data_IF_504306588331
#
_entry.id   IF_504306588331
#
_cell.length_a   1.000
_cell.length_b   1.000
_cell.length_c   1.000
_cell.angle_alpha   90.00
_cell.angle_beta   90.00
_cell.angle_gamma   90.00
#
_symmetry.space_group_name_H-M   'P 1'
#
loop_
_entity.id
_entity.type
_entity.pdbx_description
1 polymer ?
#
# COMPACT_ATOMS: atom_id res chain seq x y z
N UNK A 1 39.51 -2.53 -9.12
CA UNK A 1 37.95 -2.50 -8.37
C UNK A 1 37.12 -1.86 -8.48
N UNK A 2 37.91 0.10 -8.02
CA UNK A 2 37.11 0.56 -6.87
C UNK A 2 36.18 2.02 -7.77
N UNK A 3 36.31 1.65 -8.84
CA UNK A 3 35.71 2.34 -10.46
C UNK A 3 34.22 1.30 -10.38
N UNK A 4 33.82 0.50 -10.09
CA UNK A 4 32.36 -0.03 -10.04
C UNK A 4 31.01 0.07 -9.12
N UNK A 5 31.45 0.74 -7.75
CA UNK A 5 31.10 1.84 -6.64
C UNK A 5 30.54 2.99 -6.17
N UNK A 6 30.97 4.13 -7.93
CA UNK A 6 30.43 5.40 -7.78
C UNK A 6 29.66 5.27 -8.99
N UNK A 7 29.26 4.01 -9.38
CA UNK A 7 27.88 4.59 -10.62
C UNK A 7 26.65 3.86 -10.11
N UNK A 8 26.68 2.87 -9.15
CA UNK A 8 25.03 3.50 -8.12
C UNK A 8 24.40 4.15 -7.53
N UNK A 9 24.77 5.18 -7.34
CA UNK A 9 24.58 6.32 -6.80
C UNK A 9 23.98 7.42 -7.49
N UNK A 10 24.18 7.33 -8.86
CA UNK A 10 23.74 8.62 -9.96
C UNK A 10 22.18 8.99 -10.26
N UNK A 11 21.57 7.46 -10.01
CA UNK A 11 19.78 7.85 -10.92
C UNK A 11 19.10 8.03 -10.22
N UNK A 12 19.09 7.53 -8.59
CA UNK A 12 17.99 7.90 -7.81
C UNK A 12 18.14 8.91 -6.98
N UNK A 13 19.63 9.09 -6.37
CA UNK A 13 19.70 10.44 -5.52
C UNK A 13 19.39 11.92 -5.94
N UNK A 14 18.59 11.64 -7.63
CA UNK A 14 18.71 13.30 -7.69
C UNK A 14 17.13 13.75 -7.61
N UNK A 15 16.47 12.98 -7.54
CA UNK A 15 14.66 13.19 -6.88
C UNK A 15 15.02 13.86 -5.36
N UNK A 16 14.62 15.42 -5.82
CA UNK A 16 14.03 16.00 -4.51
C UNK A 16 12.84 15.29 -3.94
N UNK A 17 11.92 15.00 -5.07
CA UNK A 17 10.91 14.05 -4.31
C UNK A 17 10.99 12.93 -3.42
N UNK A 18 12.25 12.24 -3.30
CA UNK A 18 12.53 11.11 -2.38
C UNK A 18 12.35 11.87 -1.07
N UNK A 19 12.51 12.64 -0.68
CA UNK A 19 12.42 13.05 1.00
C UNK A 19 11.14 13.56 1.33
N UNK A 20 10.31 14.08 0.15
CA UNK A 20 8.69 13.51 0.48
C UNK A 20 8.29 12.41 0.44
N UNK A 21 8.68 11.93 -0.67
CA UNK A 21 7.85 9.97 -0.15
C UNK A 21 8.16 9.05 1.10
N UNK A 22 9.83 9.90 1.79
CA UNK A 22 9.61 8.73 3.01
C UNK A 22 8.61 9.70 4.15
N UNK A 23 8.81 10.89 4.31
CA UNK A 23 7.72 11.71 4.89
C UNK A 23 6.18 11.51 4.41
N UNK A 24 5.91 10.72 3.51
CA UNK A 24 4.64 10.77 3.07
C UNK A 24 4.20 9.35 3.66
N UNK A 25 5.61 8.06 3.27
CA UNK A 25 5.05 6.73 3.97
C UNK A 25 5.05 7.41 6.01
N UNK A 26 5.92 7.93 6.22
CA UNK A 26 5.98 7.70 7.80
C UNK A 26 4.64 8.42 8.15
N UNK A 27 3.78 9.11 7.45
CA UNK A 27 2.06 10.07 7.62
C UNK A 27 1.46 8.59 7.53
N UNK A 28 1.49 7.75 6.16
CA UNK A 28 0.60 6.74 6.51
C UNK A 28 0.90 5.52 7.15
N UNK A 29 1.70 5.19 7.81
CA UNK A 29 2.32 4.50 8.97
C UNK A 29 1.67 4.46 10.07
N UNK A 30 1.20 6.31 10.31
CA UNK A 30 0.62 7.06 11.59
C UNK A 30 -0.76 7.01 11.40
N UNK A 31 -0.94 6.87 10.55
CA UNK A 31 -2.86 7.15 9.63
C UNK A 31 -3.32 5.58 9.66
N UNK A 32 -2.53 4.82 9.70
CA UNK A 32 -2.74 2.91 9.32
C UNK A 32 -2.91 2.51 11.04
N UNK A 33 -2.62 2.37 11.70
CA UNK A 33 -2.86 2.35 12.87
C UNK A 33 -3.95 3.03 13.21
N UNK A 34 -4.59 3.77 12.98
CA UNK A 34 -5.97 4.38 13.28
C UNK A 34 -7.35 4.16 12.27
N UNK A 35 -7.08 3.87 11.20
CA UNK A 35 -8.07 3.65 10.05
C UNK A 35 -8.38 3.06 9.16
N UNK A 36 -8.07 1.73 9.44
CA UNK A 36 -8.56 0.28 8.83
C UNK A 36 -9.87 -0.23 9.50
N UNK A 37 -10.73 0.17 9.03
CA UNK A 37 -12.34 -0.84 9.32
C UNK A 37 -12.67 -1.67 8.80
N UNK A 38 -13.27 -2.36 8.65
CA UNK A 38 -13.76 -3.50 8.01
C UNK A 38 -12.98 -3.46 6.61
N UNK A 39 -12.08 -4.34 6.64
CA UNK A 39 -10.95 -5.09 5.34
C UNK A 39 -12.06 -5.47 4.61
N UNK A 40 -12.01 -4.24 3.10
CA UNK A 40 -12.92 -5.23 2.16
C UNK A 40 -11.90 -5.13 0.99
N UNK A 41 -11.98 -6.47 0.13
CA UNK A 41 -11.19 -6.68 -1.04
C UNK A 41 -12.27 -7.71 -1.35
N UNK A 42 -12.58 -7.60 -2.82
CA UNK A 42 -13.48 -8.79 -3.61
C UNK A 42 -12.67 -9.86 -3.84
N UNK A 43 -13.36 -10.93 -3.28
CA UNK A 43 -13.02 -12.00 -3.46
C UNK A 43 -12.12 -12.74 -2.11
N UNK A 44 -11.99 -11.87 -1.24
CA UNK A 44 -11.77 -12.27 0.00
C UNK A 44 -12.36 -12.00 1.47
N UNK A 45 -12.48 -12.95 2.21
CA UNK A 45 -13.20 -13.23 3.00
C UNK A 45 -12.34 -13.45 4.27
N UNK A 46 -12.68 -12.83 5.47
CA UNK A 46 -11.89 -13.28 6.38
C UNK A 46 -12.67 -14.36 7.03
N UNK A 47 -11.79 -14.84 8.50
CA UNK A 47 -12.14 -16.09 9.01
C UNK A 47 -13.65 -15.74 9.69
N UNK A 48 -14.50 -16.54 9.75
CA UNK A 48 -16.12 -16.27 11.15
C UNK A 48 -14.92 -15.05 12.51
N UNK A 49 -15.81 -14.42 12.44
CA UNK A 49 -15.60 -13.42 14.12
C UNK A 49 -14.13 -12.33 13.84
N UNK A 50 -13.71 -12.50 12.50
CA UNK A 50 -12.77 -11.65 12.92
C UNK A 50 -13.01 -9.87 12.77
N UNK A 51 -14.54 -10.26 11.92
CA UNK A 51 -14.98 -8.57 12.31
C UNK A 51 -14.96 -8.52 13.66
N UNK A 52 -15.85 -8.67 14.21
CA UNK A 52 -15.93 -8.70 15.42
C UNK A 52 -14.92 -8.28 16.20
N UNK A 53 -13.93 -9.25 16.37
CA UNK A 53 -12.46 -9.73 16.86
C UNK A 53 -12.20 -8.28 17.29
N UNK A 54 -11.74 -7.27 15.54
CA UNK A 54 -11.40 -5.90 14.93
C UNK A 54 -11.87 -5.29 15.89
N UNK A 55 -13.49 -5.29 15.80
CA UNK A 55 -14.44 -4.31 16.13
C UNK A 55 -13.64 -3.75 17.71
N UNK A 56 -13.69 -4.71 18.58
CA UNK A 56 -13.18 -5.09 20.03
C UNK A 56 -11.94 -4.29 19.93
N UNK A 57 -10.71 -4.83 19.35
CA UNK A 57 -9.71 -3.97 19.46
C UNK A 57 -9.24 -2.98 18.82
N UNK A 58 -10.42 -2.05 18.37
CA UNK A 58 -10.42 -0.81 17.58
C UNK A 58 -11.24 -0.25 18.78
N UNK A 59 -12.33 -0.67 19.54
CA UNK A 59 -12.47 0.15 21.01
C UNK A 59 -11.79 0.07 21.88
N UNK A 60 -10.93 -1.14 22.22
CA UNK A 60 -9.96 -0.77 23.21
C UNK A 60 -8.96 0.28 23.11
N UNK A 61 -8.10 0.32 21.66
CA UNK A 61 -7.17 1.46 21.13
C UNK A 61 -7.76 2.44 21.40
N UNK A 62 -9.13 3.28 21.34
CA UNK A 62 -9.73 4.23 21.34
C UNK A 62 -9.94 5.13 22.70
N UNK A 63 -10.04 3.76 23.60
CA UNK A 63 -10.16 4.11 24.83
C UNK A 63 -9.09 4.15 25.74
N UNK A 64 -7.94 3.62 25.21
CA UNK A 64 -6.79 3.73 25.82
C UNK A 64 -5.85 5.14 25.10
N UNK A 65 -6.39 5.46 24.09
CA UNK A 65 -6.16 6.97 23.31
C UNK A 65 -6.61 8.45 24.46
N UNK A 66 -8.06 8.00 24.83
CA UNK A 66 -8.88 9.27 25.40
C UNK A 66 -7.78 9.02 26.83
N UNK A 67 -8.25 8.12 27.64
CA UNK A 67 -7.17 8.25 28.79
C UNK A 67 -5.58 8.70 29.05
N UNK A 68 -5.10 8.59 27.84
CA UNK A 68 -4.03 9.51 27.78
C UNK A 68 -4.29 11.08 28.05
N UNK A 69 -5.21 11.66 27.59
CA UNK A 69 -5.22 13.39 27.03
C UNK A 69 -6.03 14.06 28.67
N UNK A 70 -6.38 13.08 29.32
CA UNK A 70 -6.78 13.92 30.67
C UNK A 70 -6.30 14.07 31.40
N UNK A 71 -4.47 14.64 31.35
CA UNK A 71 -3.88 15.08 32.09
C UNK A 71 -3.99 16.63 31.96
N UNK A 72 -4.92 17.02 31.51
CA UNK A 72 -4.86 18.53 31.99
C UNK A 72 -5.75 19.02 33.46
N UNK A 73 -5.75 19.24 34.41
CA UNK A 73 -6.36 19.31 35.60
C UNK A 73 -6.96 20.40 34.74
N UNK A 74 -8.41 20.36 34.84
CA UNK A 74 -9.68 21.54 34.87
C UNK A 74 -10.26 21.06 35.64
N UNK A 75 -9.75 22.25 36.78
CA UNK A 75 -10.99 22.88 38.14
C UNK A 75 -12.25 23.26 36.67
N UNK A 76 -13.35 22.35 36.62
CA UNK A 76 -14.43 23.14 36.69
C UNK A 76 -15.52 22.43 37.22
N UNK A 77 -16.51 22.99 38.05
CA UNK A 77 -17.93 22.34 38.82
C UNK A 77 -19.19 21.93 37.80
N UNK A 78 -19.09 20.86 36.95
CA UNK A 78 -20.38 20.62 36.27
C UNK A 78 -20.67 19.07 35.99
N UNK A 79 -21.00 18.42 37.70
CA UNK A 79 -22.07 17.26 38.32
C UNK A 79 -23.06 16.70 37.44
N UNK A 80 -23.45 16.74 36.37
CA UNK A 80 -24.68 16.08 35.70
C UNK A 80 -24.66 15.58 34.84
N UNK A 81 -23.69 14.57 34.18
CA UNK A 81 -24.18 13.52 33.07
C UNK A 81 -23.44 12.09 33.24
N UNK A 82 -23.50 11.26 34.29
CA UNK A 82 -23.31 9.95 34.27
C UNK A 82 -23.98 9.07 33.16
N UNK A 83 -23.38 9.27 32.02
CA UNK A 83 -23.65 7.83 30.97
C UNK A 83 -23.13 6.79 31.28
N UNK A 84 -23.88 5.90 31.86
CA UNK A 84 -23.10 4.90 32.15
C UNK A 84 -22.47 3.74 30.94
N UNK A 85 -21.07 3.50 30.91
CA UNK A 85 -20.72 2.64 29.76
C UNK A 85 -21.44 2.13 29.46
N UNK A 86 -21.71 1.32 28.02
CA UNK A 86 -22.99 0.77 27.23
C UNK A 86 -22.21 -0.94 27.74
N UNK A 87 -23.12 -1.58 28.60
CA UNK A 87 -22.90 -2.68 28.99
C UNK A 87 -22.51 -3.59 27.93
N UNK A 88 -21.19 -4.66 27.69
CA UNK A 88 -21.16 -5.86 27.07
C UNK A 88 -22.07 -6.62 26.26
N UNK A 89 -21.78 -6.17 24.96
CA UNK A 89 -22.88 -6.81 24.13
C UNK A 89 -22.54 -8.69 24.42
N UNK A 90 -23.83 -9.00 25.07
CA UNK A 90 -23.60 -10.77 25.52
C UNK A 90 -23.09 -11.54 23.79
N UNK A 91 -21.76 -11.80 24.14
CA UNK A 91 -21.43 -12.99 23.15
C UNK A 91 -19.87 -12.01 22.54
N UNK A 92 -19.75 -10.92 22.95
CA UNK A 92 -17.97 -10.67 22.28
C UNK A 92 -17.32 -11.33 23.04
N UNK A 93 -16.15 -11.59 22.05
CA UNK A 93 -15.11 -12.60 22.60
C UNK A 93 -14.33 -11.38 23.22
N UNK A 94 -13.62 -11.84 24.16
CA UNK A 94 -12.95 -10.89 24.51
C UNK A 94 -11.34 -11.10 24.16
N UNK A 95 -10.59 -10.17 23.56
CA UNK A 95 -9.59 -10.09 22.89
C UNK A 95 -8.16 -9.94 24.08
N UNK A 96 -7.15 -10.41 24.66
CA UNK A 96 -6.32 -10.51 25.26
C UNK A 96 -5.19 -9.25 24.77
N UNK A 97 -5.09 -8.00 24.95
CA UNK A 97 -3.99 -6.80 24.48
C UNK A 97 -2.88 -7.99 24.30
N UNK A 98 -2.09 -8.60 25.08
CA UNK A 98 -0.94 -9.18 25.25
C UNK A 98 -1.01 -10.15 24.49
N UNK A 99 -2.17 -10.76 23.55
CA UNK A 99 -2.11 -11.34 22.02
C UNK A 99 -1.40 -11.47 21.23
N UNK A 100 -1.04 -12.14 20.60
CA UNK A 100 -0.84 -12.44 19.23
C UNK A 100 -1.71 -11.76 18.12
N UNK A 101 -3.01 -11.93 18.45
CA UNK A 101 -4.14 -11.74 18.01
C UNK A 101 -4.62 -10.52 18.25
N UNK A 102 -4.28 -9.72 18.89
CA UNK A 102 -4.36 -8.18 19.38
C UNK A 102 -3.94 -7.38 18.64
N UNK A 103 -2.32 -7.85 18.46
CA UNK A 103 -1.62 -7.33 17.43
C UNK A 103 -1.42 -7.08 16.50
N UNK A 104 -1.67 -8.35 15.94
CA UNK A 104 -2.08 -8.49 14.09
C UNK A 104 -3.39 -7.41 14.24
N UNK A 105 -4.31 -7.78 14.46
CA UNK A 105 -5.34 -6.39 15.01
C UNK A 105 -5.61 -5.19 14.94
N UNK A 106 -4.65 -4.77 15.76
CA UNK A 106 -4.23 -3.37 16.16
C UNK A 106 -3.49 -2.81 14.67
N UNK A 107 -2.89 -3.39 13.56
CA UNK A 107 -1.93 -2.75 12.94
C UNK A 107 -3.26 -2.84 11.78
N UNK A 108 -3.92 -3.06 11.70
CA UNK A 108 -5.10 -3.26 10.37
C UNK A 108 -5.08 -4.70 9.76
N UNK A 109 -4.21 -5.39 10.00
CA UNK A 109 -4.16 -6.29 9.23
C UNK A 109 -5.49 -7.33 9.40
N UNK A 110 -5.67 -7.81 7.79
CA UNK A 110 -7.25 -8.84 7.69
C UNK A 110 -6.47 -10.20 8.52
N UNK A 111 -7.65 -10.31 9.07
CA UNK A 111 -7.54 -12.15 9.38
C UNK A 111 -7.87 -13.25 8.74
N UNK A 112 -7.04 -14.18 8.08
CA UNK A 112 -7.46 -15.19 7.04
C UNK A 112 -6.69 -16.73 7.49
N UNK A 113 -7.46 -17.70 6.79
CA UNK A 113 -6.45 -19.05 7.04
C UNK A 113 -5.18 -18.79 6.80
N UNK A 114 -4.08 -18.60 8.15
CA UNK A 114 -2.54 -18.58 7.61
C UNK A 114 -1.85 -17.17 7.86
N UNK A 115 -2.58 -15.87 8.73
CA UNK A 115 -2.49 -15.18 8.99
C UNK A 115 -1.09 -15.45 9.79
N UNK A 116 -0.32 -14.14 9.97
CA UNK A 116 1.13 -14.62 10.60
C UNK A 116 1.04 -13.65 11.70
N UNK A 117 0.30 -14.17 13.11
CA UNK A 117 -0.12 -13.91 14.23
C UNK A 117 1.06 -13.70 14.88
N UNK A 118 1.58 -12.19 15.65
CA UNK A 118 2.30 -12.09 16.24
C UNK A 118 3.33 -11.56 15.60
N UNK A 119 3.77 -11.43 14.13
CA UNK A 119 4.46 -11.16 13.65
C UNK A 119 4.53 -9.64 12.83
N UNK A 120 5.46 -8.41 13.01
CA UNK A 120 5.30 -7.27 12.31
C UNK A 120 5.31 -7.18 11.18
N UNK A 121 4.49 -6.59 10.36
CA UNK A 121 4.15 -6.07 9.02
C UNK A 121 5.67 -5.03 8.57
N UNK A 122 5.75 -4.82 7.19
CA UNK A 122 7.08 -4.24 6.64
C UNK A 122 6.41 -3.08 7.15
N UNK A 123 7.21 -1.39 7.74
CA UNK A 123 6.82 -0.20 7.07
C UNK A 123 6.76 0.32 5.56
N UNK A 124 5.62 1.41 5.58
CA UNK A 124 5.81 1.68 4.17
C UNK A 124 7.24 1.94 3.56
N UNK A 125 7.94 2.66 4.33
CA UNK A 125 9.14 2.86 4.00
C UNK A 125 10.05 1.76 3.30
N UNK A 126 10.07 0.32 4.52
CA UNK A 126 10.29 -0.98 4.01
C UNK A 126 9.84 -0.99 2.49
N UNK A 127 8.33 -1.19 2.48
CA UNK A 127 7.92 -1.39 1.29
C UNK A 127 8.46 -0.58 -0.14
N UNK A 128 8.44 0.57 0.21
CA UNK A 128 9.11 1.56 -0.96
C UNK A 128 10.38 1.44 -1.32
N UNK A 129 11.30 1.57 -0.14
CA UNK A 129 12.70 0.39 -0.51
C UNK A 129 13.02 -0.55 -1.04
N UNK A 130 11.98 -1.37 -0.97
CA UNK A 130 12.04 -2.79 -1.55
C UNK A 130 11.50 -2.47 -2.86
N UNK A 131 10.29 -1.85 -3.24
CA UNK A 131 10.26 -1.56 -4.42
C UNK A 131 11.10 -0.55 -5.69
N UNK A 132 11.72 0.47 -4.72
CA UNK A 132 12.97 0.59 -5.36
C UNK A 132 14.42 0.52 -6.18
N UNK A 133 14.07 -1.04 -5.24
CA UNK A 133 15.62 -1.53 -5.77
C UNK A 133 15.83 -1.68 -7.10
N UNK A 134 17.57 -0.85 -7.33
CA UNK A 134 17.05 -0.93 -9.06
C UNK A 134 17.86 -2.88 -9.58
N UNK A 135 17.40 -2.71 -10.86
CA UNK A 135 18.13 -3.55 -11.14
C UNK A 135 19.59 -3.91 -11.55
N UNK A 136 20.45 -5.12 -12.07
CA UNK A 136 21.65 -4.92 -12.18
C UNK A 136 22.20 -3.98 -13.13
N UNK A 137 21.73 -3.65 -14.15
CA UNK A 137 21.89 -2.74 -14.64
C UNK A 137 21.28 -1.31 -14.23
N UNK A 138 20.84 -0.97 -13.10
CA UNK A 138 20.66 0.02 -12.46
C UNK A 138 19.97 1.23 -13.27
N UNK A 139 18.78 0.41 -14.17
CA UNK A 139 18.33 1.59 -14.80
C UNK A 139 16.78 1.42 -14.46
N UNK A 140 16.33 0.36 -14.23
CA UNK A 140 15.08 0.26 -13.30
C UNK A 140 14.60 -0.30 -12.14
N UNK A 141 14.17 0.39 -11.48
CA UNK A 141 13.41 -0.40 -9.84
C UNK A 141 12.79 -1.56 -10.50
N UNK A 142 12.97 -2.11 -9.37
CA UNK A 142 11.94 -3.71 -9.21
C UNK A 142 10.47 -3.40 -9.62
N UNK A 143 9.95 -2.36 -9.46
CA UNK A 143 8.67 -1.88 -9.51
C UNK A 143 8.30 -1.71 -10.75
N UNK A 144 8.87 -0.86 -11.34
CA UNK A 144 9.01 -0.53 -13.02
C UNK A 144 9.28 -1.95 -14.01
N UNK A 145 10.29 -2.94 -13.22
CA UNK A 145 9.99 -3.95 -14.19
C UNK A 145 8.69 -4.52 -14.06
N UNK A 146 8.25 -4.74 -13.20
CA UNK A 146 7.23 -5.68 -13.29
C UNK A 146 6.25 -5.27 -13.98
N UNK A 147 6.05 -3.65 -13.69
CA UNK A 147 5.03 -3.08 -14.74
C UNK A 147 5.26 -3.30 -16.12
N UNK A 148 6.50 -3.04 -16.75
CA UNK A 148 6.82 -3.59 -17.73
C UNK A 148 6.12 -4.45 -18.54
N UNK A 149 6.90 -5.75 -17.44
CA UNK A 149 6.56 -6.79 -17.95
C UNK A 149 5.15 -7.71 -17.81
N UNK A 150 4.34 -6.71 -17.18
CA UNK A 150 2.63 -6.91 -17.14
C UNK A 150 2.00 -5.94 -17.58
N UNK A 151 2.65 -5.15 -18.88
CA UNK A 151 1.94 -3.61 -19.69
C UNK A 151 0.33 -4.21 -19.21
N UNK A 152 -0.28 -4.94 -19.62
CA UNK A 152 -1.52 -5.14 -20.00
C UNK A 152 -2.60 -4.85 -18.71
N UNK A 153 -1.80 -4.62 -17.53
CA UNK A 153 -2.54 -4.73 -15.85
C UNK A 153 -2.29 -2.99 -15.68
N UNK A 154 -1.13 -2.43 -15.98
CA UNK A 154 -1.65 -0.96 -16.16
C UNK A 154 -2.44 -0.35 -16.65
N UNK A 155 -2.26 -0.86 -17.89
CA UNK A 155 -3.17 0.04 -18.81
C UNK A 155 -5.49 -0.11 -18.23
N UNK A 156 -5.62 -1.03 -17.39
CA UNK A 156 -6.39 -1.74 -16.61
C UNK A 156 -6.93 -0.85 -15.34
N UNK A 157 -5.43 -0.59 -14.86
CA UNK A 157 -5.92 0.20 -13.94
C UNK A 157 -6.65 1.47 -13.79
N UNK A 158 -7.96 1.95 -13.72
CA UNK A 158 -8.65 3.17 -13.90
C UNK A 158 -7.52 4.03 -13.74
N UNK A 159 -7.65 4.89 -15.07
CA UNK A 159 -6.61 6.04 -14.96
C UNK A 159 -7.33 7.14 -14.18
N UNK A 160 -6.72 7.84 -12.99
CA UNK A 160 -7.43 8.74 -12.03
C UNK A 160 -8.01 9.74 -13.44
N UNK A 161 -9.86 9.94 -13.29
CA UNK A 161 -10.43 10.86 -13.66
C UNK A 161 -9.53 12.10 -14.25
N UNK A 162 -9.21 12.29 -14.94
CA UNK A 162 -8.59 13.78 -15.15
C UNK A 162 -9.22 14.60 -14.17
N UNK A 163 -8.81 14.96 -13.28
CA UNK A 163 -9.18 16.24 -12.43
C UNK A 163 -9.54 17.53 -13.03
N UNK A 164 -11.36 17.77 -12.86
CA UNK A 164 -11.83 19.28 -13.40
C UNK A 164 -10.69 20.23 -13.05
N UNK A 165 -10.56 20.45 -14.05
CA UNK A 165 -8.96 22.25 -13.82
C UNK A 165 -10.34 23.16 -13.86
N UNK A 166 -10.63 23.53 -12.33
CA UNK A 166 -10.84 24.57 -12.34
C UNK A 166 -10.79 25.78 -12.83
N UNK A 167 -11.31 26.84 -13.34
CA UNK A 167 -11.66 27.90 -13.62
C UNK A 167 -10.14 29.06 -13.89
N UNK A 168 -10.73 29.64 -15.29
CA UNK A 168 -9.92 30.30 -16.06
C UNK A 168 -11.12 30.70 -17.04
N UNK A 169 -11.66 32.08 -16.86
CA UNK A 169 -12.35 33.17 -16.95
C UNK A 169 -12.37 33.03 -18.07
N UNK A 170 -13.78 33.77 -18.63
CA UNK A 170 -13.76 34.41 -20.20
C UNK A 170 -13.22 35.61 -20.83
N UNK A 171 -13.08 35.22 -22.27
CA UNK A 171 -13.03 36.43 -22.64
C UNK A 171 -13.09 36.11 -24.34
N UNK A 172 -13.94 36.79 -24.83
CA UNK A 172 -14.39 36.63 -26.43
C UNK A 172 -13.53 37.62 -27.29
N UNK A 173 -13.28 37.06 -28.79
CA UNK A 173 -13.21 37.69 -30.09
C UNK A 173 -11.92 38.10 -30.55
N UNK A 174 -11.72 37.20 -31.41
CA UNK A 174 -11.67 37.67 -32.95
C UNK A 174 -11.60 36.43 -33.79
N UNK A 175 -12.22 36.41 -34.80
CA UNK A 175 -12.13 35.47 -36.16
C UNK A 175 -11.03 36.38 -37.00
N UNK A 176 -9.92 35.52 -37.55
CA UNK A 176 -9.75 35.53 -39.07
C UNK A 176 -8.58 34.78 -39.43
N UNK A 177 -8.24 33.70 -40.11
CA UNK A 177 -8.07 33.58 -41.33
C UNK A 177 -6.49 32.72 -40.72
N UNK A 178 -6.39 31.68 -41.52
CA UNK A 178 -4.83 30.67 -42.59
C UNK A 178 -3.69 30.73 -41.72
N UNK A 179 -3.21 29.57 -41.17
CA UNK A 179 -1.97 28.94 -42.22
C UNK A 179 -1.17 27.86 -40.91
N UNK A 180 -1.23 27.06 -40.81
CA UNK A 180 -0.22 25.79 -40.38
C UNK A 180 0.15 25.62 -39.17
N UNK A 181 -0.18 23.99 -39.14
CA UNK A 181 0.54 23.32 -38.12
C UNK A 181 0.29 23.40 -36.55
N UNK A 182 -0.88 23.13 -36.03
CA UNK A 182 -1.06 22.25 -35.06
C UNK A 182 -1.77 21.14 -35.26
N UNK A 183 -0.31 20.02 -34.91
CA UNK A 183 -0.71 18.56 -34.99
C UNK A 183 -1.67 18.62 -33.27
N UNK A 184 -3.18 18.29 -33.39
CA UNK A 184 -4.08 18.28 -32.35
C UNK A 184 -3.49 17.02 -31.62
N UNK A 185 -3.16 17.83 -29.86
CA UNK A 185 -3.57 17.12 -29.27
C UNK A 185 -5.05 16.67 -29.04
N UNK A 186 -5.31 15.48 -28.87
CA UNK A 186 -6.80 14.81 -28.73
C UNK A 186 -6.71 13.83 -30.23
N UNK A 187 -6.39 12.61 -30.16
CA UNK A 187 -6.32 11.98 -30.84
C UNK A 187 -5.47 10.48 -31.25
N UNK A 188 -5.30 10.26 -29.92
CA UNK A 188 -4.84 8.90 -29.89
C UNK A 188 -5.91 7.80 -29.95
N UNK A 189 -6.92 7.31 -30.67
CA UNK A 189 -7.59 6.18 -30.74
C UNK A 189 -7.08 5.02 -29.18
N UNK A 190 -7.89 4.29 -28.94
CA UNK A 190 -7.81 3.26 -28.27
C UNK A 190 -7.12 2.22 -29.78
N UNK A 191 -5.73 1.62 -29.90
CA UNK A 191 -5.48 1.04 -30.75
C UNK A 191 -5.24 -0.01 -29.73
N UNK A 192 -5.91 -1.12 -29.77
CA UNK A 192 -4.92 -2.88 -29.63
C UNK A 192 -4.21 -2.90 -28.50
N UNK A 193 -4.79 -4.23 -27.64
CA UNK A 193 -4.28 -4.46 -26.27
C UNK A 193 -2.84 -4.16 -25.30
N UNK A 194 -2.50 -4.11 -24.28
CA UNK A 194 -1.69 -4.38 -23.56
C UNK A 194 0.25 -3.82 -24.18
N UNK A 195 -0.11 -2.67 -25.23
CA UNK A 195 1.07 -2.06 -25.07
C UNK A 195 2.29 -2.04 -23.83
N UNK A 196 3.41 -2.63 -24.50
CA UNK A 196 4.73 -2.08 -23.01
C UNK A 196 4.78 -0.36 -23.39
N UNK A 197 4.64 -0.50 -21.59
CA UNK A 197 4.94 0.98 -21.56
C UNK A 197 6.38 1.41 -21.86
N UNK A 198 6.29 2.51 -23.18
CA UNK A 198 7.59 2.83 -24.04
C UNK A 198 7.86 4.03 -23.74
N UNK A 199 9.05 4.40 -23.27
CA UNK A 199 9.44 6.11 -23.30
C UNK A 199 10.87 5.74 -22.12
N UNK A 200 11.27 7.15 -21.90
CA UNK A 200 12.77 7.46 -21.07
C UNK A 200 12.36 6.63 -19.76
N UNK A 201 13.51 5.99 -19.13
CA UNK A 201 13.51 4.83 -18.34
C UNK A 201 12.94 5.84 -17.12
N UNK A 202 13.63 6.86 -16.48
CA UNK A 202 12.96 7.74 -15.51
C UNK A 202 10.92 8.32 -15.72
N UNK A 203 10.80 8.51 -16.73
CA UNK A 203 9.23 8.50 -16.57
C UNK A 203 8.67 7.11 -16.58
N UNK A 204 8.83 5.80 -17.13
CA UNK A 204 8.26 4.70 -16.20
C UNK A 204 8.41 4.78 -14.90
N UNK A 205 9.85 4.93 -14.17
CA UNK A 205 9.90 5.48 -12.70
C UNK A 205 8.96 6.02 -11.88
N UNK A 206 9.34 6.92 -13.06
CA UNK A 206 7.74 7.87 -11.99
C UNK A 206 6.30 7.36 -12.11
N UNK A 207 5.68 6.76 -12.96
CA UNK A 207 4.52 6.05 -13.28
C UNK A 207 4.70 5.27 -12.54
N UNK A 208 5.21 4.34 -12.16
CA UNK A 208 5.71 3.05 -11.50
C UNK A 208 5.29 3.74 -9.63
N UNK A 209 6.31 4.87 -9.94
CA UNK A 209 6.25 5.36 -8.36
C UNK A 209 4.95 5.58 -8.07
N UNK A 210 3.65 6.84 -8.61
CA UNK A 210 2.49 6.83 -8.33
C UNK A 210 1.44 6.05 -8.56
N UNK A 211 1.62 4.82 -9.13
CA UNK A 211 0.98 3.63 -9.04
C UNK A 211 1.43 2.84 -7.89
N UNK A 212 2.18 3.21 -6.91
CA UNK A 212 2.71 2.48 -5.43
C UNK A 212 2.02 3.53 -4.52
N UNK A 213 1.87 4.25 -4.72
CA UNK A 213 1.50 5.61 -3.60
C UNK A 213 -0.06 5.34 -3.68
N UNK A 214 -0.28 4.98 -5.27
CA UNK A 214 -1.98 4.84 -5.84
C UNK A 214 -2.86 3.77 -4.72
N UNK A 215 -2.22 2.43 -4.47
CA UNK A 215 -2.13 1.33 -3.80
C UNK A 215 -1.91 1.54 -2.50
N UNK A 216 -1.22 1.79 -2.09
CA UNK A 216 -0.35 1.81 -0.28
C UNK A 216 -1.77 3.08 0.21
N UNK A 217 -1.69 3.88 -0.37
CA UNK A 217 -2.97 4.78 0.32
C UNK A 217 -4.13 4.88 0.09
N UNK A 218 -4.58 3.98 -0.93
CA UNK A 218 -6.14 3.38 -1.31
C UNK A 218 -6.45 1.93 -1.11
N UNK A 219 -5.30 1.40 -0.13
CA UNK A 219 -5.61 0.38 0.33
C UNK A 219 -6.89 0.09 1.76
N UNK A 220 -7.70 -0.99 0.88
CA UNK A 220 -8.71 -1.29 1.93
C UNK A 220 -8.30 -2.33 2.43
N UNK A 221 -7.27 -3.56 2.03
CA UNK A 221 -7.21 -4.69 2.59
C UNK A 221 -5.48 -4.38 3.21
N UNK A 222 -5.33 -5.28 3.73
CA UNK A 222 -3.66 -5.73 4.38
C UNK A 222 -3.70 -6.69 4.67
N UNK A 223 -2.74 -8.09 4.28
CA UNK A 223 -2.45 -8.89 5.26
C UNK A 223 -1.04 -9.63 5.47
N UNK A 224 -0.72 -10.29 6.17
CA UNK A 224 0.51 -10.78 6.66
C UNK A 224 0.33 -11.88 6.83
N UNK A 225 0.23 -13.12 6.11
CA UNK A 225 0.71 -14.53 6.08
C UNK A 225 1.94 -15.26 6.00
N UNK A 226 2.19 -16.66 6.42
CA UNK A 226 3.00 -17.36 6.20
C UNK A 226 2.60 -18.12 4.89
N UNK A 227 3.42 -18.23 3.97
CA UNK A 227 3.71 -19.53 3.24
C UNK A 227 4.59 -20.47 3.62
N UNK A 228 4.27 -21.87 3.04
CA UNK A 228 5.67 -22.70 3.33
C UNK A 228 7.13 -22.49 3.43
N UNK A 229 8.10 -23.04 4.04
CA UNK A 229 9.29 -22.77 4.65
C UNK A 229 9.08 -21.53 5.07
N UNK A 230 8.55 -20.87 5.76
CA UNK A 230 8.56 -19.99 6.82
C UNK A 230 9.44 -18.47 6.21
N UNK A 231 8.26 -18.42 4.94
CA UNK A 231 8.58 -17.27 4.08
C UNK A 231 7.37 -16.64 4.54
N UNK A 232 7.75 -15.85 5.36
CA UNK A 232 6.52 -14.47 5.59
C UNK A 232 6.37 -13.39 4.23
N UNK A 233 4.63 -12.94 3.92
CA UNK A 233 4.69 -12.15 3.19
C UNK A 233 3.57 -11.16 3.45
N UNK A 234 3.80 -10.49 2.66
CA UNK A 234 3.21 -9.00 3.11
C UNK A 234 2.16 -8.21 2.07
N UNK A 235 0.85 -8.39 1.90
CA UNK A 235 0.13 -8.39 0.72
C UNK A 235 -1.08 -7.07 1.06
N UNK A 236 -1.12 -5.86 0.00
CA UNK A 236 -1.48 -5.12 0.17
C UNK A 236 -2.41 -4.69 -1.08
N UNK A 237 -3.74 -4.52 -1.00
CA UNK A 237 -4.70 -4.30 -1.82
C UNK A 237 -5.45 -3.05 -1.50
N UNK A 238 -6.37 -2.85 -2.87
CA UNK A 238 -6.96 -2.03 -2.81
C UNK A 238 -8.41 -2.46 -3.23
N UNK A 239 -9.81 -1.76 -3.26
CA UNK A 239 -11.08 -2.75 -2.92
C UNK A 239 -11.42 -3.48 -4.54
N UNK A 240 -10.77 -3.00 -5.78
CA UNK A 240 -10.79 -3.44 -7.10
C UNK A 240 -10.25 -4.60 -6.86
N UNK A 241 -9.43 -5.47 -5.79
CA UNK A 241 -8.69 -6.41 -5.54
C UNK A 241 -7.32 -6.43 -6.22
N UNK A 242 -6.74 -5.83 -6.83
CA UNK A 242 -5.20 -5.25 -7.49
C UNK A 242 -4.78 -4.62 -6.09
N UNK A 243 -3.53 -5.67 -6.10
CA UNK A 243 -2.38 -4.99 -5.07
C UNK A 243 -1.15 -5.12 -5.55
N UNK A 244 -0.36 -5.61 -4.25
CA UNK A 244 1.35 -5.35 -3.97
C UNK A 244 1.82 -6.17 -3.29
N UNK A 245 2.71 -7.35 -3.54
CA UNK A 245 2.85 -7.93 -2.44
C UNK A 245 4.71 -8.12 -2.35
N UNK A 246 4.90 -7.99 -0.82
CA UNK A 246 6.07 -8.11 -0.41
C UNK A 246 6.71 -9.59 0.33
N UNK A 247 7.80 -10.12 0.15
CA UNK A 247 8.21 -10.96 1.37
C UNK A 247 9.33 -10.86 1.63
N UNK A 248 9.64 -12.05 2.84
CA UNK A 248 11.06 -11.62 3.83
C UNK A 248 10.59 -13.11 4.16
N UNK A 249 12.16 -13.79 3.61
CA UNK A 249 12.72 -15.10 4.46
C UNK A 249 12.83 -15.31 5.73
N UNK A 250 12.34 -16.32 6.32
CA UNK A 250 12.42 -16.22 8.06
C UNK A 250 13.48 -17.34 8.12
N UNK A 251 14.20 -18.29 7.12
CA UNK A 251 14.74 -19.59 7.47
C UNK A 251 16.20 -19.26 8.18
N UNK A 252 16.78 -18.36 7.29
CA UNK A 252 18.19 -18.31 7.99
C UNK A 252 18.79 -17.89 9.22
N UNK A 253 17.85 -17.78 9.76
CA UNK A 253 17.87 -17.58 11.45
C UNK A 253 18.45 -18.67 12.27
N UNK A 254 18.13 -20.10 11.89
CA UNK A 254 18.57 -21.29 12.03
C UNK A 254 20.15 -21.57 11.99
N UNK A 255 21.29 -21.60 10.90
CA UNK A 255 22.20 -21.39 10.68
C UNK A 255 23.05 -21.14 11.85
N UNK A 256 22.97 -20.35 13.07
CA UNK A 256 23.78 -20.10 14.05
C UNK A 256 24.70 -18.91 14.24
N UNK A 257 24.43 -17.91 12.84
CA UNK A 257 24.69 -16.30 12.68
C UNK A 257 23.66 -15.73 13.31
N UNK A 258 23.88 -15.85 14.43
CA UNK A 258 23.17 -14.35 15.25
C UNK A 258 23.60 -12.58 14.36
N UNK A 259 23.58 -12.72 13.46
CA UNK A 259 23.12 -11.22 13.00
C UNK A 259 21.79 -10.99 13.07
N UNK A 260 21.65 -9.95 14.15
CA UNK A 260 20.66 -9.55 14.58
C UNK A 260 19.87 -8.51 13.58
N UNK A 261 20.14 -8.00 12.42
CA UNK A 261 20.12 -7.46 11.40
C UNK A 261 19.04 -8.43 11.20
N UNK A 262 17.83 -7.09 10.75
CA UNK A 262 16.45 -7.93 10.31
C UNK A 262 16.70 -8.05 8.59
N UNK A 263 16.05 -8.78 8.29
CA UNK A 263 16.05 -9.14 6.72
C UNK A 263 15.18 -8.04 5.96
N UNK A 264 16.11 -7.68 4.55
CA UNK A 264 15.42 -6.66 4.27
C UNK A 264 13.82 -7.81 3.85
N UNK A 265 12.74 -6.54 3.23
CA UNK A 265 11.37 -7.20 2.57
C UNK A 265 12.17 -7.07 1.13
N UNK A 266 11.28 -7.60 0.51
CA UNK A 266 11.77 -7.81 -0.98
C UNK A 266 10.16 -8.38 -1.88
N UNK A 267 10.31 -7.21 -2.47
CA UNK A 267 9.20 -6.66 -3.23
C UNK A 267 8.98 -7.61 -4.71
N UNK A 268 7.78 -8.81 -4.53
CA UNK A 268 7.67 -9.63 -5.08
C UNK A 268 6.87 -9.21 -6.80
N UNK A 269 6.31 -8.62 -6.61
CA UNK A 269 5.31 -7.60 -7.70
C UNK A 269 3.69 -7.27 -7.12
N UNK A 270 3.82 -6.75 -8.54
CA UNK A 270 1.60 -6.82 -8.51
C UNK A 270 1.00 -7.80 -8.52
N UNK A 271 0.04 -7.57 -7.28
CA UNK A 271 -1.37 -8.95 -7.57
C UNK A 271 -2.57 -8.82 -8.47
N UNK A 272 -3.27 -9.85 -8.93
CA UNK A 272 -4.66 -8.79 -9.19
C UNK A 272 -5.80 -9.19 -8.64
N UNK A 273 -6.82 -8.74 -8.92
CA UNK A 273 -8.05 -9.56 -8.40
C UNK A 273 -8.28 -10.88 -9.09
N UNK A 274 -9.14 -11.72 -7.45
CA UNK A 274 -9.45 -13.01 -8.13
C UNK A 274 -10.78 -13.24 -8.76
N UNK A 275 -10.12 -13.97 -10.14
CA UNK A 275 -11.50 -14.02 -11.07
C UNK A 275 -11.22 -15.52 -11.40
N UNK A 276 -12.78 -16.27 -11.66
CA UNK A 276 -13.05 -17.46 -11.88
C UNK A 276 -12.22 -17.49 -13.33
N UNK A 277 -11.33 -18.59 -13.86
CA UNK A 277 -11.17 -18.44 -15.06
C UNK A 277 -9.84 -17.85 -15.22
N UNK A 278 -9.04 -17.16 -14.16
CA UNK A 278 -7.64 -16.20 -14.45
C UNK A 278 -6.60 -17.16 -15.24
N UNK A 279 -6.53 -19.15 -14.50
CA UNK A 279 -5.60 -19.27 -15.40
C UNK A 279 -5.76 -19.04 -16.84
N UNK A 280 -6.95 -19.45 -17.41
CA UNK A 280 -7.49 -19.71 -18.12
C UNK A 280 -7.10 -18.67 -19.34
N UNK A 281 -7.34 -17.22 -18.85
CA UNK A 281 -6.46 -15.83 -19.93
C UNK A 281 -5.50 -15.90 -19.38
N UNK A 282 -3.80 -16.72 -18.88
CA UNK A 282 -2.94 -16.79 -18.60
C UNK A 282 -2.67 -16.39 -17.44
N UNK A 283 -3.23 -15.57 -16.30
CA UNK A 283 -3.03 -15.33 -15.39
C UNK A 283 -2.10 -16.15 -14.64
N UNK A 284 -1.15 -15.80 -13.95
CA UNK A 284 -0.14 -16.79 -13.09
C UNK A 284 0.30 -16.00 -11.49
N UNK A 285 -0.09 -16.80 -10.60
CA UNK A 285 -0.56 -16.41 -9.52
C UNK A 285 1.06 -15.86 -8.49
#
# INVERSE_FOLDING_TARGET
>A
MADKEKRTETVLGQLPELSDSYQRAARIDLARTAALGNPICHSMQEIPGATAQRAYVLRHLKRAQTSSSDHIPHNDLDESRSSKPDAPLEGELEVDPASPLFHHLSQGLALTVGSALGSTPPSTSQCLDAFLVPNKAGTHSRGARVVEARAPLAANFPQPHSFPSEGAADSPRSQRHLGKSRKGLLGRRATDGGGRPSGPVQGINERTLKLFWKIVEGATWRNLHWLPHQVLVYEVRVEDGYGMRWSQDQNATLDGEVNDSVKPWIFRGFVEPMMENGHEVGWRH
#
